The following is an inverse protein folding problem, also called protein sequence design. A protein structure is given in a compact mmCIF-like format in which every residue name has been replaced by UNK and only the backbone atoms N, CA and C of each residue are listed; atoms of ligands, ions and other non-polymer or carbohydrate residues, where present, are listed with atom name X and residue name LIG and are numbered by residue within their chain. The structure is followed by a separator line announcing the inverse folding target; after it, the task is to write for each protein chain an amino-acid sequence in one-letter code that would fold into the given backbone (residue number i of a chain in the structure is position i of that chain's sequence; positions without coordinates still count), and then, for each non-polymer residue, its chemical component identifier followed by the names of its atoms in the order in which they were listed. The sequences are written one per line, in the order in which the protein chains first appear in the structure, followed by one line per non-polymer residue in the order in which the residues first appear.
data_IF_425537193795
#
_entry.id   IF_425537193795
#
_cell.length_a   1.000
_cell.length_b   1.000
_cell.length_c   1.000
_cell.angle_alpha   90.00
_cell.angle_beta   90.00
_cell.angle_gamma   90.00
#
_symmetry.space_group_name_H-M   'P 1'
#
loop_
_entity.id
_entity.type
_entity.pdbx_description
1 polymer ?
#
# COMPACT_ATOMS: atom_id res chain seq x y z
N UNK A 1 -9.98 13.04 -3.32
CA UNK A 1 -8.17 12.48 -3.07
C UNK A 1 -7.48 12.05 -4.12
N UNK A 2 -8.55 10.76 -4.90
CA UNK A 2 -7.19 10.18 -6.09
C UNK A 2 -7.65 11.10 -7.31
N UNK A 3 -8.04 12.29 -7.43
CA UNK A 3 -7.75 13.20 -8.64
C UNK A 3 -6.45 13.98 -8.08
N UNK A 4 -6.35 14.29 -6.86
CA UNK A 4 -4.87 15.32 -6.38
C UNK A 4 -4.21 14.44 -6.46
N UNK A 5 -4.02 13.05 -6.18
CA UNK A 5 -2.62 12.22 -6.26
C UNK A 5 -2.07 11.97 -7.25
N UNK A 6 -2.99 11.90 -8.56
CA UNK A 6 -2.88 11.59 -10.18
C UNK A 6 -2.20 13.15 -10.95
N UNK A 7 -2.98 14.19 -10.17
CA UNK A 7 -2.29 15.12 -10.72
C UNK A 7 -0.73 15.38 -10.24
N UNK A 8 -0.70 15.02 -9.08
CA UNK A 8 0.72 14.82 -8.52
C UNK A 8 1.59 14.22 -9.14
N UNK A 9 0.97 12.75 -9.56
CA UNK A 9 2.23 11.49 -10.28
C UNK A 9 2.54 12.13 -11.58
N UNK A 10 1.62 12.85 -12.55
CA UNK A 10 1.91 13.57 -13.43
C UNK A 10 2.52 14.53 -13.82
N UNK A 11 2.76 15.55 -12.63
CA UNK A 11 3.52 16.71 -12.40
C UNK A 11 5.08 16.07 -11.97
N UNK A 12 4.83 15.09 -11.36
CA UNK A 12 6.07 14.44 -10.83
C UNK A 12 7.04 13.47 -12.03
N UNK A 13 6.33 12.98 -12.61
CA UNK A 13 7.04 12.48 -13.83
C UNK A 13 7.33 13.44 -15.20
N UNK A 14 6.59 14.68 -15.21
CA UNK A 14 6.75 15.70 -15.92
C UNK A 14 7.98 16.35 -15.33
N UNK A 15 8.33 16.45 -14.52
CA UNK A 15 9.81 16.66 -13.84
C UNK A 15 10.89 16.32 -13.87
N UNK A 16 10.84 15.21 -13.91
CA UNK A 16 12.03 13.59 -13.71
C UNK A 16 12.32 13.90 -15.21
N UNK A 17 11.16 13.60 -16.13
CA UNK A 17 11.41 13.08 -17.93
C UNK A 17 10.23 14.23 -18.60
N UNK A 18 11.09 15.47 -19.05
CA UNK A 18 10.53 16.69 -19.63
C UNK A 18 10.08 16.45 -21.33
N UNK A 19 10.74 15.15 -21.75
CA UNK A 19 10.55 15.02 -22.97
C UNK A 19 9.99 13.56 -23.28
N UNK A 20 9.12 12.91 -21.71
CA UNK A 20 8.10 12.10 -22.07
C UNK A 20 6.98 12.23 -22.83
N UNK A 21 6.79 11.46 -23.70
CA UNK A 21 5.34 11.48 -24.62
C UNK A 21 4.26 11.16 -23.61
N UNK A 22 2.65 11.57 -23.94
CA UNK A 22 1.38 11.07 -23.17
C UNK A 22 1.21 9.95 -23.15
N UNK A 23 1.83 9.10 -23.83
CA UNK A 23 1.44 7.39 -24.06
C UNK A 23 2.48 6.85 -22.60
N UNK A 24 3.71 7.35 -22.54
CA UNK A 24 4.83 6.64 -22.04
C UNK A 24 4.08 7.22 -20.34
N UNK A 25 3.34 8.17 -20.21
CA UNK A 25 3.11 9.47 -18.82
C UNK A 25 1.81 8.66 -18.24
N UNK A 26 0.91 7.74 -19.49
CA UNK A 26 -0.30 7.12 -18.49
C UNK A 26 0.18 5.91 -18.21
N UNK A 27 1.40 5.06 -18.59
CA UNK A 27 1.86 4.19 -18.33
C UNK A 27 2.69 4.05 -17.20
N UNK A 28 3.26 5.65 -16.83
CA UNK A 28 3.91 5.48 -15.76
C UNK A 28 2.78 5.64 -14.58
N UNK A 29 2.07 6.20 -14.96
CA UNK A 29 1.05 7.24 -13.67
C UNK A 29 0.21 6.50 -13.78
N UNK A 30 0.02 5.31 -14.11
CA UNK A 30 -1.08 4.19 -14.21
C UNK A 30 -2.83 4.54 -14.21
N UNK A 31 -2.45 5.52 -15.24
CA UNK A 31 -3.83 6.25 -15.41
C UNK A 31 -4.44 5.85 -17.25
N UNK A 32 -5.15 6.13 -17.65
CA UNK A 32 -5.58 5.98 -18.85
C UNK A 32 -5.14 7.35 -19.95
N UNK A 33 -4.36 7.20 -21.17
CA UNK A 33 -4.29 8.45 -22.20
C UNK A 33 -5.47 9.71 -21.92
N UNK A 34 -6.76 9.37 -21.77
CA UNK A 34 -7.76 11.14 -21.75
C UNK A 34 -7.95 10.99 -20.49
N UNK A 35 -7.50 10.55 -19.22
CA UNK A 35 -7.06 11.19 -18.00
C UNK A 35 -5.87 11.88 -18.15
N UNK A 36 -4.66 11.63 -18.62
CA UNK A 36 -3.27 12.19 -18.77
C UNK A 36 -3.37 13.72 -19.80
N UNK A 37 -4.43 12.93 -20.82
CA UNK A 37 -4.68 14.59 -21.53
C UNK A 37 -5.63 15.73 -20.88
N UNK A 38 -6.67 15.07 -20.29
CA UNK A 38 -7.55 16.09 -19.38
C UNK A 38 -6.50 16.78 -18.24
N UNK A 39 -6.07 15.96 -17.41
CA UNK A 39 -4.17 16.83 -16.64
C UNK A 39 -3.99 17.92 -17.42
N UNK A 40 -3.09 17.32 -18.26
CA UNK A 40 -2.32 17.95 -18.84
C UNK A 40 -3.30 19.23 -19.46
N UNK A 41 -3.91 19.24 -19.62
CA UNK A 41 -4.53 20.68 -20.43
C UNK A 41 -4.87 21.35 -19.18
N UNK A 42 -5.16 20.54 -17.87
CA UNK A 42 -5.98 21.26 -16.52
C UNK A 42 -4.45 22.08 -16.53
N UNK A 43 -3.23 21.34 -16.58
CA UNK A 43 -2.17 21.93 -16.14
C UNK A 43 -1.45 23.35 -16.80
N UNK A 44 -1.61 23.25 -18.24
CA UNK A 44 -1.32 24.23 -19.37
C UNK A 44 -1.93 25.19 -18.79
N UNK A 45 -3.34 25.18 -18.91
CA UNK A 45 -4.66 26.32 -18.77
C UNK A 45 -3.90 27.26 -17.21
N UNK A 46 -3.75 26.50 -16.24
CA UNK A 46 -3.40 26.83 -15.39
C UNK A 46 -2.04 27.78 -15.06
N UNK A 47 -1.07 27.27 -16.13
CA UNK A 47 0.12 28.08 -15.57
C UNK A 47 1.13 26.68 -14.93
N UNK A 48 0.77 25.80 -14.89
CA UNK A 48 2.22 25.16 -13.78
C UNK A 48 2.87 24.25 -14.63
N UNK A 49 2.12 23.95 -16.15
CA UNK A 49 3.38 23.53 -17.24
C UNK A 49 2.85 24.28 -18.23
N UNK A 50 4.21 24.30 -19.23
CA UNK A 50 4.36 25.12 -20.35
C UNK A 50 5.12 24.22 -21.35
N UNK A 51 4.80 24.14 -22.81
CA UNK A 51 5.34 23.38 -23.55
C UNK A 51 6.39 24.10 -23.97
N UNK A 52 7.57 23.05 -24.20
CA UNK A 52 8.80 23.63 -24.88
C UNK A 52 8.49 23.51 -26.03
N UNK A 53 9.29 23.75 -27.36
CA UNK A 53 9.53 23.31 -28.65
C UNK A 53 10.91 23.32 -28.62
N UNK A 54 11.02 21.44 -28.57
CA UNK A 54 12.31 21.37 -28.80
C UNK A 54 12.75 21.37 -30.58
N UNK A 55 13.19 22.09 -31.05
CA UNK A 55 13.52 22.21 -32.26
C UNK A 55 15.01 21.90 -32.88
N UNK A 56 15.23 20.84 -32.37
CA UNK A 56 16.87 20.14 -32.43
C UNK A 56 16.68 18.98 -32.86
N UNK A 57 15.81 18.08 -33.30
CA UNK A 57 15.81 16.66 -33.55
C UNK A 57 15.18 16.24 -35.17
N UNK A 58 15.97 16.49 -36.34
CA UNK A 58 14.88 16.23 -37.34
C UNK A 58 14.43 14.86 -37.72
N UNK A 59 14.26 14.85 -36.29
CA UNK A 59 13.16 13.00 -36.10
C UNK A 59 12.30 13.32 -35.23
N UNK A 60 10.78 13.86 -35.89
CA UNK A 60 9.67 13.60 -35.06
C UNK A 60 9.46 15.01 -33.78
N UNK A 61 9.01 15.88 -33.93
CA UNK A 61 8.48 16.85 -33.09
C UNK A 61 8.51 15.95 -31.41
N UNK A 62 9.20 15.82 -30.88
CA UNK A 62 8.74 15.70 -29.44
C UNK A 62 8.38 17.22 -28.65
N UNK A 63 7.28 17.57 -28.08
CA UNK A 63 6.58 18.47 -27.41
C UNK A 63 7.48 17.92 -25.89
N UNK A 64 8.21 18.89 -25.27
CA UNK A 64 8.87 19.07 -23.68
C UNK A 64 7.62 19.65 -23.02
N UNK A 65 6.95 19.28 -21.58
CA UNK A 65 6.35 19.75 -20.96
C UNK A 65 7.58 19.92 -19.41
N UNK A 66 7.32 21.24 -19.09
CA UNK A 66 8.02 21.95 -18.61
C UNK A 66 7.11 22.58 -17.28
N UNK A 67 7.67 22.36 -16.41
CA UNK A 67 7.20 22.37 -15.00
C UNK A 67 7.09 24.09 -14.93
N UNK A 68 6.49 25.09 -14.43
CA UNK A 68 6.68 26.40 -14.20
C UNK A 68 7.32 26.42 -12.79
N UNK A 69 7.71 27.94 -12.37
CA UNK A 69 7.67 28.04 -10.45
C UNK A 69 6.50 27.62 -10.16
N UNK A 70 5.63 28.21 -10.75
CA UNK A 70 4.02 28.17 -9.63
C UNK A 70 4.07 26.58 -10.12
N UNK A 71 4.31 25.77 -10.96
CA UNK A 71 4.26 23.94 -10.81
C UNK A 71 5.17 23.35 -10.11
N UNK A 72 6.36 23.98 -9.56
CA UNK A 72 7.13 23.45 -8.84
C UNK A 72 6.98 23.28 -7.58
N UNK A 73 6.14 24.68 -6.81
CA UNK A 73 5.88 25.11 -6.23
C UNK A 73 3.97 23.79 -5.46
N UNK A 74 3.17 23.85 -6.71
CA UNK A 74 2.43 23.16 -6.65
C UNK A 74 2.65 21.58 -6.68
N UNK A 75 3.55 20.92 -7.41
CA UNK A 75 3.97 19.86 -7.02
C UNK A 75 4.77 19.50 -5.60
N UNK A 76 5.47 20.55 -5.35
CA UNK A 76 5.68 20.51 -3.63
C UNK A 76 5.04 20.32 -2.56
N UNK A 77 3.98 21.00 -2.95
CA UNK A 77 2.34 20.96 -1.93
C UNK A 77 1.55 19.72 -1.97
N UNK A 78 1.48 19.22 -3.25
CA UNK A 78 0.90 18.07 -3.34
C UNK A 78 1.32 16.88 -3.30
N UNK A 79 2.91 17.27 -2.93
CA UNK A 79 3.89 15.82 -2.42
C UNK A 79 3.42 16.12 -0.72
N UNK A 80 4.03 17.10 -0.33
CA UNK A 80 3.21 17.33 1.04
C UNK A 80 1.99 16.53 1.56
N UNK A 81 1.08 17.22 1.01
CA UNK A 81 -0.58 16.52 1.36
C UNK A 81 -0.68 14.77 0.88
N UNK A 82 0.09 14.31 0.00
CA UNK A 82 0.14 13.12 -0.79
C UNK A 82 1.14 12.10 0.70
N UNK A 83 2.45 12.49 1.04
CA UNK A 83 2.74 11.80 2.00
C UNK A 83 1.91 11.66 3.34
N UNK A 84 1.19 13.18 4.00
CA UNK A 84 0.55 13.15 5.36
C UNK A 84 -0.87 12.01 4.82
N UNK A 85 -1.52 12.22 3.60
CA UNK A 85 -2.25 10.83 3.55
C UNK A 85 -1.95 9.90 3.72
N UNK A 86 -1.09 9.40 2.94
CA UNK A 86 -0.26 7.84 3.27
C UNK A 86 0.25 7.77 4.84
N UNK A 87 0.57 8.67 5.47
CA UNK A 87 0.75 8.37 7.10
C UNK A 87 -0.22 8.30 8.11
N UNK A 88 -1.31 8.94 7.52
CA UNK A 88 -2.47 8.87 8.22
C UNK A 88 -3.46 7.70 7.77
N UNK A 89 -2.79 6.87 6.72
CA UNK A 89 -3.58 5.43 6.47
C UNK A 89 -2.86 4.53 7.24
N UNK A 90 -1.51 4.86 6.96
CA UNK A 90 -0.71 3.54 7.75
C UNK A 90 -1.14 3.81 9.45
N UNK A 91 -1.08 5.37 10.24
CA UNK A 91 -1.69 5.15 11.06
C UNK A 91 -3.22 4.44 11.79
N UNK A 92 -3.65 4.82 10.60
CA UNK A 92 -5.18 3.96 10.87
C UNK A 92 -4.99 2.35 11.11
N UNK A 93 -3.95 1.62 9.84
CA UNK A 93 -3.95 0.13 9.63
C UNK A 93 -3.26 0.46 11.34
N UNK A 94 -2.13 0.55 11.43
CA UNK A 94 -1.20 0.80 12.73
C UNK A 94 -2.21 0.65 13.65
N UNK A 95 -3.15 1.45 14.70
CA UNK A 95 -3.93 1.41 15.04
C UNK A 95 -5.31 0.10 15.38
N UNK A 96 -5.44 -0.06 14.09
CA UNK A 96 -6.53 -0.85 13.97
C UNK A 96 -5.88 -2.35 14.62
N UNK A 97 -4.12 -2.81 13.92
CA UNK A 97 -3.61 -3.89 14.32
C UNK A 97 -3.79 -4.16 15.49
N UNK A 98 -3.12 -3.00 16.03
CA UNK A 98 -2.37 -3.03 17.94
C UNK A 98 -3.51 -2.98 18.55
N UNK A 99 -4.78 -2.49 18.39
CA UNK A 99 -6.33 -2.74 18.98
C UNK A 99 -6.70 -4.48 18.70
N UNK A 100 -6.38 -5.10 17.73
CA UNK A 100 -6.74 -6.54 17.57
C UNK A 100 -5.99 -7.38 18.30
N UNK A 101 -4.23 -7.10 18.25
CA UNK A 101 -3.20 -7.76 18.82
C UNK A 101 -3.17 -7.58 20.41
N UNK A 102 -3.77 -6.41 20.88
CA UNK A 102 -4.38 -6.19 22.34
C UNK A 102 -6.05 -7.53 22.84
N UNK A 103 -6.58 -7.37 21.69
CA UNK A 103 -7.48 -8.19 22.61
C UNK A 103 -7.18 -9.78 22.38
N UNK A 104 -6.19 -9.88 21.21
CA UNK A 104 -5.89 -11.65 21.68
C UNK A 104 -4.94 -11.56 22.91
N UNK A 105 -4.34 -10.99 22.83
CA UNK A 105 -3.70 -11.25 24.23
C UNK A 105 -4.08 -10.86 25.64
N UNK A 106 -5.07 -9.86 25.51
CA UNK A 106 -6.01 -10.12 26.69
C UNK A 106 -7.35 -11.71 26.87
N UNK A 107 -6.77 -12.81 26.25
CA UNK A 107 -7.47 -13.91 26.01
C UNK A 107 -6.18 -14.87 26.39
N UNK A 108 -5.13 -14.27 27.10
CA UNK A 108 -4.06 -15.40 27.13
C UNK A 108 -3.49 -15.99 25.93
N UNK A 109 -3.65 -15.42 25.39
CA UNK A 109 -2.57 -16.13 23.84
C UNK A 109 -1.65 -15.58 23.64
N UNK A 110 -0.98 -15.82 24.41
CA UNK A 110 0.89 -15.59 24.28
C UNK A 110 1.52 -16.03 22.82
N UNK A 111 1.38 -17.13 22.24
CA UNK A 111 2.19 -17.72 21.05
C UNK A 111 1.24 -17.63 19.50
N UNK A 112 1.53 -16.68 18.82
CA UNK A 112 0.68 -16.90 17.33
C UNK A 112 1.74 -17.02 16.36
N UNK A 113 0.60 -18.46 15.43
CA UNK A 113 0.91 -18.52 14.73
C UNK A 113 0.36 -17.52 13.47
N UNK A 114 1.30 -16.99 12.26
CA UNK A 114 1.27 -16.18 11.69
C UNK A 114 0.95 -16.43 10.10
N UNK A 115 -0.19 -16.24 9.26
CA UNK A 115 -0.32 -16.61 8.03
C UNK A 115 -0.63 -16.10 7.01
N UNK A 116 0.44 -15.71 6.15
CA UNK A 116 0.02 -14.53 5.08
C UNK A 116 1.33 -13.69 4.29
N UNK A 117 1.18 -12.52 3.86
CA UNK A 117 2.35 -12.15 3.43
C UNK A 117 3.50 -11.72 4.61
N UNK A 118 4.92 -12.08 4.18
CA UNK A 118 6.16 -11.79 5.07
C UNK A 118 6.29 -10.27 5.37
N UNK A 119 5.55 -9.37 4.69
CA UNK A 119 5.85 -7.67 5.20
C UNK A 119 4.51 -7.64 6.31
N UNK A 120 3.91 -8.49 6.20
CA UNK A 120 2.24 -7.98 7.05
C UNK A 120 2.78 -8.58 8.83
N UNK A 121 3.93 -9.85 8.58
CA UNK A 121 4.17 -10.64 9.99
C UNK A 121 5.51 -9.76 10.40
N UNK A 122 6.28 -9.10 9.84
CA UNK A 122 7.17 -7.98 10.04
C UNK A 122 6.61 -6.99 10.81
N UNK A 123 5.52 -6.18 10.45
CA UNK A 123 4.50 -5.52 10.51
C UNK A 123 3.86 -5.61 11.82
N UNK A 124 3.45 -6.49 11.72
CA UNK A 124 2.91 -7.55 13.60
C UNK A 124 3.80 -7.50 14.65
N UNK A 125 4.84 -7.73 14.00
CA UNK A 125 5.93 -7.75 14.97
C UNK A 125 6.23 -6.70 15.92
N UNK A 126 6.61 -5.55 14.53
CA UNK A 126 7.03 -4.40 14.74
C UNK A 126 6.26 -3.89 15.98
N UNK A 127 4.61 -4.32 15.67
CA UNK A 127 3.49 -3.29 16.88
C UNK A 127 3.72 -4.00 17.93
N UNK A 128 4.26 -5.54 17.97
CA UNK A 128 4.16 -5.74 19.23
C UNK A 128 5.46 -5.29 19.99
N UNK A 129 6.01 -5.29 19.65
CA UNK A 129 7.90 -4.61 19.66
C UNK A 129 7.25 -3.33 20.37
N UNK A 130 6.93 -2.21 19.71
CA UNK A 130 6.33 -0.62 19.86
C UNK A 130 5.62 -0.38 21.06
N UNK A 131 4.93 -1.55 21.26
CA UNK A 131 3.67 -1.64 22.17
C UNK A 131 3.86 -2.38 23.90
N UNK A 132 4.83 -3.09 23.38
CA UNK A 132 5.50 -3.95 24.17
C UNK A 132 4.57 -5.24 25.11
N UNK A 133 3.78 -5.54 23.99
CA UNK A 133 2.99 -6.58 23.91
C UNK A 133 4.02 -8.06 25.06
N UNK A 134 3.08 -8.91 25.09
CA UNK A 134 3.68 -9.89 25.52
C UNK A 134 3.37 -10.86 24.57
N UNK A 135 3.13 -10.48 23.44
CA UNK A 135 2.85 -11.64 22.55
C UNK A 135 3.79 -12.30 21.54
N UNK A 136 4.01 -13.54 21.01
CA UNK A 136 5.07 -13.91 20.07
C UNK A 136 4.81 -14.18 19.17
N UNK A 137 5.06 -14.34 17.27
CA UNK A 137 5.32 -14.93 16.39
C UNK A 137 5.65 -16.01 15.96
N UNK A 138 5.63 -16.98 16.96
CA UNK A 138 6.34 -18.49 17.16
C UNK A 138 6.47 -19.10 16.00
N UNK A 139 4.99 -19.29 14.66
CA UNK A 139 5.52 -19.51 13.53
C UNK A 139 4.92 -18.93 12.44
N UNK A 140 5.54 -19.35 11.47
CA UNK A 140 5.25 -18.30 10.00
C UNK A 140 4.68 -19.10 9.07
N UNK A 141 3.65 -18.76 8.21
CA UNK A 141 3.44 -19.51 7.01
C UNK A 141 2.80 -18.10 5.85
N UNK A 142 3.35 -18.81 4.92
CA UNK A 142 2.74 -18.39 3.60
C UNK A 142 1.33 -18.70 3.33
N UNK A 143 0.76 -19.89 3.34
CA UNK A 143 -0.18 -20.29 3.03
C UNK A 143 -0.70 -21.39 4.01
N UNK A 144 -1.79 -21.47 4.69
CA UNK A 144 -2.59 -22.01 5.65
C UNK A 144 -2.18 -23.47 5.57
N UNK A 145 -2.28 -23.96 4.52
CA UNK A 145 -2.39 -25.39 4.24
C UNK A 145 -0.76 -26.04 4.48
N UNK A 146 -0.13 -25.27 4.68
CA UNK A 146 1.41 -25.49 5.39
C UNK A 146 1.27 -25.42 6.78
N UNK A 147 0.19 -25.16 7.46
CA UNK A 147 0.48 -25.77 8.97
C UNK A 147 -0.23 -26.95 8.99
N UNK A 148 -0.71 -27.83 8.34
CA UNK A 148 -0.60 -29.56 8.24
C UNK A 148 0.41 -30.07 8.90
N UNK A 149 -0.04 -31.02 9.94
CA UNK A 149 1.30 -31.66 10.25
C UNK A 149 2.17 -30.69 11.22
N UNK A 150 1.71 -29.67 11.47
CA UNK A 150 2.77 -28.82 12.63
C UNK A 150 2.03 -29.00 13.77
N UNK A 151 3.22 -29.32 15.10
CA UNK A 151 2.45 -29.72 16.29
C UNK A 151 1.48 -28.29 17.12
N UNK A 152 0.38 -28.67 17.40
CA UNK A 152 -0.70 -27.80 17.44
C UNK A 152 -0.45 -27.63 18.89
N UNK A 153 0.44 -27.76 19.77
CA UNK A 153 1.38 -27.05 21.07
C UNK A 153 2.51 -26.15 20.52
N UNK A 154 2.74 -25.79 19.28
CA UNK A 154 3.51 -24.99 19.16
C UNK A 154 3.19 -23.74 19.23
N UNK A 155 1.81 -23.33 19.76
CA UNK A 155 0.67 -22.40 18.89
C UNK A 155 -0.66 -22.04 19.67
N UNK A 156 -0.29 -20.88 20.40
CA UNK A 156 -2.64 -20.65 20.95
C UNK A 156 -3.32 -19.98 20.12
N UNK A 157 -2.92 -19.28 18.82
CA UNK A 157 -3.61 -18.62 18.06
C UNK A 157 -3.12 -19.26 16.40
N UNK A 158 -3.66 -18.79 15.44
CA UNK A 158 -3.63 -18.62 14.23
C UNK A 158 -3.88 -17.70 14.11
N UNK A 159 -3.31 -16.62 13.28
CA UNK A 159 -3.55 -15.57 13.14
C UNK A 159 -3.63 -15.34 11.49
N UNK A 160 -4.95 -15.40 10.77
CA UNK A 160 -5.02 -15.22 9.27
C UNK A 160 -4.88 -14.15 8.48
N UNK A 161 -4.07 -13.65 7.60
CA UNK A 161 -4.16 -12.33 6.81
C UNK A 161 -5.22 -12.54 5.92
N UNK A 162 -5.85 -13.76 5.09
CA UNK A 162 -6.92 -13.82 4.76
C UNK A 162 -8.30 -14.75 4.60
N UNK A 163 -8.05 -14.54 5.77
CA UNK A 163 -9.38 -15.13 6.57
C UNK A 163 -10.86 -14.63 6.17
N UNK A 164 -11.17 -15.23 5.12
CA UNK A 164 -12.55 -15.13 4.63
C UNK A 164 -13.61 -15.84 5.54
N UNK A 165 -14.19 -15.11 6.10
CA UNK A 165 -15.47 -15.24 7.13
C UNK A 165 -15.85 -16.47 7.06
N UNK A 166 -16.39 -17.00 5.64
CA UNK A 166 -17.08 -18.32 5.47
C UNK A 166 -16.06 -19.36 5.24
N UNK A 167 -14.77 -18.78 5.00
CA UNK A 167 -13.95 -19.74 4.77
C UNK A 167 -13.45 -20.66 5.97
N UNK A 168 -13.06 -19.97 7.47
CA UNK A 168 -12.53 -20.37 8.40
C UNK A 168 -13.05 -21.43 8.97
N UNK A 169 -14.30 -21.76 9.11
CA UNK A 169 -14.81 -23.04 9.27
C UNK A 169 -14.16 -24.25 8.43
N UNK A 170 -13.66 -24.32 7.17
CA UNK A 170 -12.95 -25.46 6.30
C UNK A 170 -11.77 -25.60 6.44
N UNK A 171 -11.14 -24.15 6.63
CA UNK A 171 -9.96 -24.32 7.05
C UNK A 171 -10.03 -24.94 8.64
N UNK A 172 -10.74 -24.42 9.64
CA UNK A 172 -10.42 -25.50 11.01
C UNK A 172 -10.50 -27.08 10.52
N UNK A 173 -11.41 -27.39 9.86
CA UNK A 173 -11.75 -28.58 9.58
C UNK A 173 -10.67 -29.13 8.96
N UNK A 174 -10.38 -28.85 7.99
CA UNK A 174 -8.99 -29.12 7.09
C UNK A 174 -7.53 -29.23 8.15
N UNK A 175 -7.41 -28.57 8.81
CA UNK A 175 -6.61 -28.84 9.81
C UNK A 175 -6.68 -29.45 11.10
N UNK A 176 -7.88 -29.54 11.42
CA UNK A 176 -8.52 -30.62 12.52
C UNK A 176 -8.20 -29.54 14.36
N UNK A 177 -8.09 -28.20 13.86
CA UNK A 177 -8.09 -27.48 14.93
C UNK A 177 -9.46 -26.41 15.10
N UNK A 178 -9.98 -26.19 16.64
CA UNK A 178 -11.00 -25.78 17.17
C UNK A 178 -11.03 -24.55 16.70
N UNK A 179 -12.22 -23.80 16.01
CA UNK A 179 -12.34 -22.82 15.22
C UNK A 179 -12.25 -21.15 16.24
N UNK A 180 -12.48 -21.61 17.53
CA UNK A 180 -11.74 -20.06 18.33
C UNK A 180 -10.27 -19.86 18.03
N UNK A 181 -9.52 -20.92 17.71
CA UNK A 181 -8.11 -20.74 17.87
C UNK A 181 -7.86 -19.77 16.28
N UNK A 182 -8.99 -19.97 15.18
CA UNK A 182 -8.58 -18.72 14.41
C UNK A 182 -9.19 -17.81 14.10
N UNK A 183 -8.40 -16.97 14.03
CA UNK A 183 -8.62 -15.48 14.03
C UNK A 183 -7.81 -14.53 12.64
N UNK A 184 -9.12 -14.36 12.16
CA UNK A 184 -8.62 -13.43 10.91
C UNK A 184 -8.06 -11.89 11.34
N UNK A 185 -7.42 -11.43 10.32
CA UNK A 185 -6.55 -10.25 10.97
C UNK A 185 -7.96 -9.19 10.57
N UNK A 186 -8.13 -9.23 9.79
CA UNK A 186 -9.86 -7.79 8.90
C UNK A 186 -11.02 -8.81 9.07
#
# INVERSE_FOLDING_TARGET
MEHTRKTFEVLDTLDRQPLINQRQLAQHAGISLGQVNYILKSLLDRGLVKVGNFRKSPRKIGYAYLLTPKGIQTKSWLAVRFITSKLEEYDRLRNRLAEKLASIESRNSRQIAFVGPQIVKSFIESIINEEDMELEVTAYFGDWRELKGVDAGAYNLVLLFDGVPGGLNRIAESLGIARDKLVPLW
#
